data_IF_543766400505
#
_entry.id   IF_543766400505
#
_cell.length_a   1.000
_cell.length_b   1.000
_cell.length_c   1.000
_cell.angle_alpha   90.00
_cell.angle_beta   90.00
_cell.angle_gamma   90.00
#
_symmetry.space_group_name_H-M   'P 1'
#
loop_
_entity.id
_entity.type
_entity.pdbx_description
1 polymer ?
#
# COMPACT_ATOMS: atom_id res chain seq x y z
N UNK A 1 -5.07 -8.50 -1.00
CA UNK A 1 -6.11 -6.87 -0.96
C UNK A 1 -5.00 -6.22 -1.98
N UNK A 2 -5.42 -5.31 -2.76
CA UNK A 2 -4.83 -4.33 -3.40
C UNK A 2 -5.41 -2.72 -3.54
N UNK A 3 -4.51 -1.89 -3.15
CA UNK A 3 -4.89 -0.46 -3.76
C UNK A 3 -4.09 -0.01 -4.95
N UNK A 4 -4.34 0.62 -5.85
CA UNK A 4 -3.36 1.13 -6.55
C UNK A 4 -3.82 2.79 -6.82
N UNK A 5 -2.95 3.31 -7.47
CA UNK A 5 -2.63 5.11 -7.24
C UNK A 5 -2.48 4.96 -8.49
N UNK A 6 -2.95 5.79 -9.41
CA UNK A 6 -2.78 5.88 -11.09
C UNK A 6 -2.91 7.57 -10.78
N UNK A 7 -1.27 8.50 -12.19
CA UNK A 7 -1.77 9.56 -12.62
C UNK A 7 -1.51 9.26 -14.38
N UNK A 8 -1.70 10.39 -14.66
CA UNK A 8 -1.32 10.49 -16.15
C UNK A 8 -0.60 12.20 -16.27
N UNK A 9 -0.27 12.68 -15.03
CA UNK A 9 0.89 13.95 -14.68
C UNK A 9 2.02 13.88 -15.99
N UNK A 10 2.43 14.59 -16.12
CA UNK A 10 3.80 14.48 -17.09
C UNK A 10 4.99 15.30 -16.74
N UNK A 11 5.81 14.75 -16.10
CA UNK A 11 6.13 13.15 -16.28
C UNK A 11 5.36 12.40 -15.29
N UNK A 12 4.43 11.42 -15.78
CA UNK A 12 3.78 10.63 -14.79
C UNK A 12 4.83 9.74 -13.86
N UNK A 13 5.96 9.60 -13.66
CA UNK A 13 6.92 8.67 -13.34
C UNK A 13 6.99 9.66 -12.18
N UNK A 14 7.26 11.10 -12.03
CA UNK A 14 7.09 11.98 -10.55
C UNK A 14 6.07 10.80 -9.53
N UNK A 15 5.15 10.30 -9.58
CA UNK A 15 4.29 9.55 -8.70
C UNK A 15 5.60 9.05 -7.92
N UNK A 16 6.73 8.63 -8.76
CA UNK A 16 7.43 7.58 -7.35
C UNK A 16 8.48 8.41 -6.71
N UNK A 17 8.42 9.73 -7.61
CA UNK A 17 9.06 10.45 -6.29
C UNK A 17 8.37 11.20 -4.94
N UNK A 18 6.56 11.24 -5.45
CA UNK A 18 6.21 11.45 -4.76
C UNK A 18 5.78 10.91 -3.59
N UNK A 19 5.58 9.01 -3.93
CA UNK A 19 5.12 8.83 -2.97
C UNK A 19 6.83 7.83 -2.37
N UNK A 20 8.07 8.15 -2.64
CA UNK A 20 9.33 7.98 -1.90
C UNK A 20 9.04 6.71 -2.30
N UNK A 21 8.86 6.09 -3.46
CA UNK A 21 9.21 4.68 -4.12
C UNK A 21 10.07 4.56 -5.70
N UNK A 22 11.10 4.08 -6.00
CA UNK A 22 11.60 3.75 -7.43
C UNK A 22 10.83 3.11 -8.34
N UNK A 23 10.21 3.08 -9.10
CA UNK A 23 8.85 2.38 -10.03
C UNK A 23 10.28 1.10 -10.40
N UNK A 24 11.39 1.03 -10.25
CA UNK A 24 11.96 -0.21 -10.79
C UNK A 24 12.73 -1.12 -9.86
N UNK A 25 12.44 -1.11 -8.45
CA UNK A 25 12.53 -1.54 -7.64
C UNK A 25 10.89 -1.94 -6.64
N UNK A 26 10.30 -3.31 -6.70
CA UNK A 26 9.69 -4.14 -5.68
C UNK A 26 9.93 -3.65 -4.36
N UNK A 27 9.45 -3.49 -3.69
CA UNK A 27 9.81 -3.38 -1.96
C UNK A 27 8.44 -4.32 -1.38
N UNK A 28 9.31 -4.90 -0.14
CA UNK A 28 8.25 -5.83 0.71
C UNK A 28 8.55 -4.86 2.18
N UNK A 29 7.21 -4.69 2.91
CA UNK A 29 7.23 -4.29 4.20
C UNK A 29 6.55 -4.79 5.41
N UNK A 30 6.96 -5.34 6.29
CA UNK A 30 6.16 -6.31 7.52
C UNK A 30 5.44 -5.25 7.53
N UNK A 31 4.12 -5.79 8.71
CA UNK A 31 3.11 -5.73 8.68
C UNK A 31 2.33 -6.60 9.95
N UNK A 32 1.58 -5.60 10.60
CA UNK A 32 0.60 -7.08 11.56
C UNK A 32 0.05 -7.85 10.86
N UNK A 33 0.15 -9.11 10.96
CA UNK A 33 -0.68 -10.13 10.54
C UNK A 33 0.22 -10.17 8.71
N UNK A 34 1.26 -9.61 8.46
CA UNK A 34 1.55 -10.55 7.45
C UNK A 34 2.75 -9.59 6.75
N UNK A 35 2.83 -9.34 5.22
CA UNK A 35 3.57 -8.35 4.34
C UNK A 35 2.56 -7.54 3.84
N UNK A 36 2.94 -6.19 3.39
CA UNK A 36 2.52 -5.44 2.46
C UNK A 36 3.81 -5.66 0.85
N UNK A 37 3.23 -5.37 -0.17
CA UNK A 37 4.37 -4.78 -1.37
C UNK A 37 4.18 -3.94 -1.99
N UNK A 38 4.89 -3.06 -2.14
CA UNK A 38 4.65 -1.98 -3.37
C UNK A 38 5.85 -2.27 -4.43
N UNK A 39 4.87 -1.76 -5.42
CA UNK A 39 5.79 -2.21 -6.89
C UNK A 39 4.95 -1.26 -7.84
N UNK A 40 5.10 -0.73 -9.11
CA UNK A 40 4.56 -0.22 -10.33
C UNK A 40 4.23 -0.99 -11.62
N UNK A 41 3.35 -1.48 -11.55
CA UNK A 41 2.80 -2.55 -12.79
C UNK A 41 3.09 -1.64 -14.15
N UNK A 42 3.09 -0.03 -13.90
CA UNK A 42 3.33 0.63 -15.00
C UNK A 42 3.84 1.99 -14.89
N UNK A 43 5.27 2.40 -15.54
CA UNK A 43 5.92 3.76 -15.27
C UNK A 43 6.27 4.09 -16.46
N UNK A 44 5.80 4.45 -17.48
CA UNK A 44 5.91 5.15 -18.57
C UNK A 44 5.98 7.18 -18.01
N UNK A 45 6.14 7.81 -19.07
CA UNK A 45 5.97 8.93 -19.01
C UNK A 45 4.94 9.53 -19.11
N UNK A 46 3.75 9.15 -19.78
CA UNK A 46 2.94 9.34 -20.04
C UNK A 46 1.50 8.59 -18.90
N UNK A 47 1.76 7.81 -18.46
CA UNK A 47 1.08 7.19 -17.10
C UNK A 47 1.90 6.53 -16.28
N UNK A 48 1.33 6.23 -14.99
CA UNK A 48 2.15 5.84 -13.91
C UNK A 48 1.46 5.19 -13.02
N UNK A 49 1.43 3.60 -12.13
CA UNK A 49 0.35 3.01 -11.34
C UNK A 49 1.51 2.38 -10.43
N UNK A 50 1.25 3.22 -9.14
CA UNK A 50 1.49 2.58 -7.86
C UNK A 50 0.77 1.37 -7.42
N UNK A 51 0.90 0.68 -7.22
CA UNK A 51 0.29 -0.75 -6.25
C UNK A 51 0.97 -1.17 -4.78
N UNK A 52 0.03 -1.30 -4.03
CA UNK A 52 0.30 -1.96 -2.37
C UNK A 52 -0.72 -3.42 -2.34
N UNK A 53 0.03 -3.83 -2.45
CA UNK A 53 -0.81 -5.19 -2.23
C UNK A 53 -0.68 -5.47 -0.72
N UNK A 54 -1.28 -6.03 0.01
CA UNK A 54 -1.37 -6.91 0.99
C UNK A 54 -0.92 -8.05 0.95
N UNK A 55 -0.20 -9.25 1.63
CA UNK A 55 -0.42 -10.79 1.70
C UNK A 55 -0.35 -10.91 3.23
N UNK A 56 -1.44 -11.21 3.81
CA UNK A 56 -1.93 -11.32 4.77
C UNK A 56 -1.54 -12.87 5.41
N UNK A 57 -1.16 -13.65 6.54
CA UNK A 57 -1.04 -14.78 7.27
C UNK A 57 -2.49 -15.04 7.95
N UNK A 58 -3.45 -15.55 6.74
CA UNK A 58 -4.52 -15.86 7.70
C UNK A 58 -4.45 -16.61 9.05
N UNK A 59 -3.26 -17.45 8.87
CA UNK A 59 -3.10 -18.35 10.32
C UNK A 59 -2.56 -17.75 11.26
N UNK A 60 -1.55 -16.97 10.77
CA UNK A 60 -1.15 -16.17 11.79
C UNK A 60 -1.81 -14.87 12.70
N UNK A 61 -2.69 -14.80 11.87
CA UNK A 61 -4.00 -13.75 11.99
C UNK A 61 -4.56 -13.72 13.20
N UNK A 62 -4.73 -15.45 13.49
CA UNK A 62 -6.09 -16.30 14.52
C UNK A 62 -4.86 -16.42 16.10
N UNK A 63 -3.78 -17.20 15.51
CA UNK A 63 -2.63 -17.39 16.61
C UNK A 63 -1.98 -16.35 17.30
N UNK A 64 -2.32 -16.70 18.88
CA UNK A 64 -2.03 -15.72 19.61
C UNK A 64 -3.15 -14.86 20.43
N UNK A 65 -4.66 -14.57 19.78
CA UNK A 65 -5.98 -13.86 20.30
C UNK A 65 -6.15 -15.44 21.12
N UNK A 66 -6.20 -15.25 22.36
CA UNK A 66 -6.78 -16.46 23.67
C UNK A 66 -8.43 -15.95 23.47
N UNK A 67 -9.39 -16.17 22.56
CA UNK A 67 -10.25 -15.40 22.71
C UNK A 67 -11.27 -17.41 22.75
N UNK A 68 -11.85 -17.20 23.92
CA UNK A 68 -12.57 -18.29 24.41
C UNK A 68 -13.77 -18.97 23.62
N UNK A 69 -14.31 -20.09 23.69
CA UNK A 69 -14.54 -21.17 23.09
C UNK A 69 -16.16 -20.38 22.72
N UNK A 70 -16.11 -20.70 21.00
CA UNK A 70 -17.31 -19.94 20.58
C UNK A 70 -17.16 -19.71 19.05
N UNK A 71 -17.47 -20.49 17.66
CA UNK A 71 -17.29 -20.29 16.39
C UNK A 71 -15.59 -20.12 15.90
N UNK A 72 -14.93 -21.33 16.13
CA UNK A 72 -13.34 -21.63 16.00
C UNK A 72 -13.09 -21.55 14.49
N UNK A 73 -14.20 -21.89 13.71
CA UNK A 73 -13.66 -22.17 12.00
C UNK A 73 -14.25 -20.39 11.27
N UNK A 74 -14.96 -20.21 11.51
CA UNK A 74 -15.13 -18.65 10.83
C UNK A 74 -13.70 -17.74 11.44
N UNK A 75 -13.12 -17.69 12.25
CA UNK A 75 -11.59 -17.47 12.99
C UNK A 75 -10.54 -17.48 11.57
N UNK A 76 -10.71 -19.01 11.33
CA UNK A 76 -9.66 -19.42 10.31
C UNK A 76 -10.26 -18.93 8.77
N UNK A 77 -11.36 -18.88 8.30
CA UNK A 77 -12.30 -18.76 7.34
C UNK A 77 -12.90 -17.15 6.94
N UNK A 78 -11.96 -16.58 7.04
CA UNK A 78 -12.76 -15.27 6.54
C UNK A 78 -11.97 -14.10 6.16
N UNK A 79 -12.69 -13.26 5.56
CA UNK A 79 -12.35 -12.07 4.52
C UNK A 79 -11.05 -11.40 4.45
N UNK A 80 -10.66 -11.53 5.93
CA UNK A 80 -10.08 -10.04 6.23
C UNK A 80 -8.75 -10.55 5.82
N UNK A 81 -8.00 -11.60 5.21
CA UNK A 81 -7.03 -11.29 4.10
C UNK A 81 -7.00 -10.65 2.73
N UNK A 82 -8.59 -10.39 2.39
CA UNK A 82 -8.56 -10.05 1.61
C UNK A 82 -9.71 -8.58 0.62
N UNK A 83 -9.90 -8.45 2.13
CA UNK A 83 -10.59 -6.72 1.84
C UNK A 83 -9.61 -6.00 2.21
N UNK A 84 -10.62 -4.48 1.85
CA UNK A 84 -9.88 -3.04 2.70
C UNK A 84 -10.15 -3.12 3.85
N UNK A 85 -9.55 -3.52 4.76
CA UNK A 85 -10.04 -2.96 6.04
C UNK A 85 -8.52 -2.25 6.94
N UNK A 86 -8.62 -2.19 8.05
CA UNK A 86 -7.70 -1.47 8.86
C UNK A 86 -6.17 -2.08 8.57
N UNK A 87 -5.87 -3.07 8.26
CA UNK A 87 -4.62 -3.68 8.08
C UNK A 87 -3.93 -3.15 6.78
N UNK A 88 -4.91 -2.24 5.64
CA UNK A 88 -4.77 -1.02 4.85
C UNK A 88 -3.78 0.14 5.19
N UNK A 89 -5.15 0.47 6.24
CA UNK A 89 -4.62 2.47 6.86
C UNK A 89 -3.01 1.85 7.56
N UNK A 90 -2.75 0.46 7.68
CA UNK A 90 -1.84 0.54 8.80
C UNK A 90 -0.61 0.21 7.56
N UNK A 91 -0.69 -0.56 6.37
CA UNK A 91 0.42 -0.90 5.26
C UNK A 91 0.90 0.93 4.70
N UNK A 92 -0.57 1.57 4.74
CA UNK A 92 -0.58 2.99 3.79
C UNK A 92 0.31 3.86 4.30
N UNK A 93 -0.04 3.91 5.90
CA UNK A 93 1.29 4.51 7.07
C UNK A 93 2.58 4.34 6.86
N UNK A 94 3.04 3.20 6.77
CA UNK A 94 4.44 2.28 6.66
C UNK A 94 5.04 2.25 5.47
N UNK A 95 3.90 2.61 4.52
CA UNK A 95 4.52 2.19 2.91
C UNK A 95 4.95 3.89 2.50
N UNK A 96 4.02 4.75 2.93
CA UNK A 96 3.79 6.10 2.36
C UNK A 96 3.59 7.36 3.33
N UNK A 97 4.11 6.69 4.30
CA UNK A 97 4.17 8.48 5.62
C UNK A 97 5.09 9.43 5.06
N UNK A 98 5.92 9.32 4.40
CA UNK A 98 6.70 10.54 4.36
C UNK A 98 5.60 11.27 2.76
N UNK A 99 4.67 10.75 1.98
CA UNK A 99 3.87 11.05 1.36
C UNK A 99 2.82 11.56 1.97
N UNK A 100 2.49 11.28 2.68
CA UNK A 100 1.26 11.68 3.88
C UNK A 100 1.52 12.82 4.37
N UNK A 101 3.06 13.14 4.53
CA UNK A 101 3.49 14.25 5.40
C UNK A 101 3.65 15.70 4.70
N UNK A 102 3.22 15.06 3.09
CA UNK A 102 3.25 16.38 2.12
C UNK A 102 4.61 16.79 1.68
N UNK A 103 5.91 16.03 2.26
CA UNK A 103 7.59 15.99 2.02
C UNK A 103 7.41 15.49 0.52
N UNK A 104 8.20 16.15 -0.33
CA UNK A 104 9.15 15.54 -1.64
C UNK A 104 10.56 16.35 -1.38
N UNK A 105 11.72 15.96 -1.52
CA UNK A 105 12.46 16.73 -1.55
C UNK A 105 13.37 16.80 -2.95
N UNK A 106 13.15 15.32 -3.53
CA UNK A 106 13.46 15.72 -5.32
C UNK A 106 12.53 16.44 -5.86
N UNK A 107 10.90 16.93 -5.86
CA UNK A 107 10.35 17.63 -6.61
C UNK A 107 9.38 18.54 -5.34
N UNK A 108 10.02 19.80 -4.79
CA UNK A 108 9.49 20.20 -3.62
C UNK A 108 8.15 20.68 -4.50
N UNK A 109 7.91 21.26 -5.11
CA UNK A 109 6.42 22.24 -5.93
C UNK A 109 4.98 21.13 -6.12
N UNK A 110 5.34 19.66 -6.34
CA UNK A 110 4.92 18.94 -6.90
C UNK A 110 3.40 18.48 -5.86
N UNK A 111 4.04 18.67 -4.24
CA UNK A 111 2.86 17.77 -3.35
C UNK A 111 1.68 19.08 -2.97
N UNK A 112 2.03 20.69 -3.67
CA UNK A 112 1.22 21.60 -3.83
C UNK A 112 0.31 21.52 -4.99
N UNK A 113 0.67 20.62 -6.19
CA UNK A 113 -0.21 20.97 -7.36
C UNK A 113 -1.51 19.95 -7.34
N UNK A 114 -2.70 20.13 -7.15
CA UNK A 114 -3.49 19.48 -8.05
C UNK A 114 -3.17 18.51 -9.02
N UNK A 115 -3.01 17.18 -8.62
CA UNK A 115 -2.38 16.20 -9.61
C UNK A 115 -3.71 15.24 -10.17
N UNK A 116 -4.12 14.83 -11.55
CA UNK A 116 -5.15 13.88 -12.02
C UNK A 116 -4.49 12.53 -11.19
N UNK A 117 -5.10 12.13 -10.46
CA UNK A 117 -4.93 11.18 -9.69
C UNK A 117 -6.42 9.94 -9.49
N UNK A 118 -5.95 8.53 -10.08
CA UNK A 118 -6.97 7.88 -9.98
C UNK A 118 -7.20 6.53 -9.02
#
# INVERSE_FOLDING_TARGET
MLLTITTTYQPATDLGYLLHKNPARLQSLEITGGQAHVFYPEATAERCTAALLLDLDPVGLVRGRNNGEGFALEQYVNDRPYVASSFLSVALSKAFGTAMNGTCKDRPALPAEALPLA
#
